data_IF_105205965203
#
_entry.id   IF_105205965203
#
_cell.length_a   1.000
_cell.length_b   1.000
_cell.length_c   1.000
_cell.angle_alpha   90.00
_cell.angle_beta   90.00
_cell.angle_gamma   90.00
#
_symmetry.space_group_name_H-M   'P 1'
#
loop_
_entity.id
_entity.type
_entity.pdbx_description
1 polymer ?
#
# COMPACT_ATOMS: atom_id res chain seq x y z
N UNK A 1 7.89 6.27 6.48
CA UNK A 1 7.68 5.37 5.45
C UNK A 1 9.38 4.72 4.59
N UNK A 2 9.82 3.64 4.35
CA UNK A 2 11.08 3.72 3.54
C UNK A 2 10.77 4.51 2.14
N UNK A 3 12.28 4.67 1.91
CA UNK A 3 12.57 5.64 0.75
C UNK A 3 12.37 4.93 -0.92
N UNK A 4 12.12 3.73 -0.71
CA UNK A 4 11.56 2.86 -2.21
C UNK A 4 10.31 2.61 -2.46
N UNK A 5 9.39 2.43 -1.19
CA UNK A 5 7.98 2.82 -1.12
C UNK A 5 7.59 3.68 -1.21
N UNK A 6 8.18 5.13 -0.67
CA UNK A 6 8.32 6.17 -1.10
C UNK A 6 8.01 6.83 -2.90
N UNK A 7 9.24 5.92 -3.82
CA UNK A 7 9.33 6.50 -4.66
C UNK A 7 8.50 5.39 -5.40
N UNK A 8 7.59 4.21 -5.23
CA UNK A 8 6.97 3.68 -5.40
C UNK A 8 5.63 4.10 -5.95
N UNK A 9 5.39 5.00 -4.61
CA UNK A 9 3.88 5.46 -4.76
C UNK A 9 4.00 6.81 -5.04
N UNK A 10 5.24 7.66 -5.75
CA UNK A 10 5.09 8.98 -6.78
C UNK A 10 5.01 8.49 -7.46
N UNK A 11 5.88 7.51 -7.85
CA UNK A 11 5.54 7.09 -9.85
C UNK A 11 4.58 6.65 -10.20
N UNK A 12 3.66 5.81 -9.15
CA UNK A 12 2.17 5.43 -9.42
C UNK A 12 1.43 6.93 -9.11
N UNK A 13 1.41 7.68 -8.40
CA UNK A 13 0.77 8.62 -7.89
C UNK A 13 -0.36 8.43 -7.06
N UNK A 14 0.12 7.15 -6.33
CA UNK A 14 -0.96 6.59 -5.36
C UNK A 14 -0.65 7.31 -3.48
N UNK A 15 -0.15 7.94 -3.88
CA UNK A 15 0.37 8.89 -2.31
C UNK A 15 -0.93 9.30 -1.59
N UNK A 16 -2.11 9.62 -2.19
CA UNK A 16 -3.35 10.30 -1.50
C UNK A 16 -4.00 9.05 -1.18
N UNK A 17 -3.86 8.06 -2.07
CA UNK A 17 -4.78 7.05 -1.36
C UNK A 17 -4.08 6.06 -0.21
N UNK A 18 -2.81 6.36 -0.52
CA UNK A 18 -1.93 5.63 0.89
C UNK A 18 -2.16 6.63 1.73
N UNK A 19 -2.29 7.69 1.97
CA UNK A 19 -2.36 8.65 2.99
C UNK A 19 -4.33 9.04 3.21
N UNK A 20 -5.08 8.72 2.48
CA UNK A 20 -6.47 8.39 2.96
C UNK A 20 -6.58 6.89 3.54
N UNK A 21 -5.72 5.93 3.44
CA UNK A 21 -5.97 4.67 4.49
C UNK A 21 -5.40 5.17 5.87
N UNK A 22 -6.50 4.23 6.38
CA UNK A 22 -6.28 4.11 8.28
C UNK A 22 -4.97 3.94 8.49
N UNK A 23 -4.04 5.21 9.88
CA UNK A 23 -2.92 4.99 10.39
C UNK A 23 -2.57 3.21 10.59
N UNK A 24 -3.43 2.77 11.20
CA UNK A 24 -2.72 1.03 11.75
C UNK A 24 -2.60 0.57 9.95
N UNK A 25 -3.37 0.33 8.91
CA UNK A 25 -2.99 0.16 7.63
C UNK A 25 -1.62 0.31 6.95
N UNK A 26 -1.55 1.82 7.23
CA UNK A 26 -0.20 2.18 6.38
C UNK A 26 0.73 1.74 7.22
N UNK A 27 0.73 1.71 8.87
CA UNK A 27 1.97 0.72 9.71
C UNK A 27 1.66 -0.56 8.69
N UNK A 28 0.97 -1.07 8.97
CA UNK A 28 0.86 -2.71 8.54
C UNK A 28 1.38 -3.18 7.06
N UNK A 29 1.16 -2.25 6.46
CA UNK A 29 2.09 -1.74 5.08
C UNK A 29 3.64 -2.12 4.92
N UNK A 30 3.62 -1.27 5.88
CA UNK A 30 5.29 -0.91 5.61
C UNK A 30 5.82 -1.92 7.00
N UNK A 31 5.28 -2.58 8.05
CA UNK A 31 5.87 -3.71 8.98
C UNK A 31 5.94 -5.20 7.61
N UNK A 32 4.82 -4.92 7.15
CA UNK A 32 5.03 -6.07 6.10
C UNK A 32 5.85 -6.26 5.07
N UNK A 33 6.12 -5.10 4.28
CA UNK A 33 7.42 -4.54 3.42
C UNK A 33 8.75 -4.61 3.85
N UNK A 34 8.71 -4.17 5.24
CA UNK A 34 10.30 -4.35 5.72
C UNK A 34 10.37 -5.69 6.21
N UNK A 35 9.58 -6.59 6.68
CA UNK A 35 9.97 -7.91 7.05
C UNK A 35 10.39 -8.64 5.88
N UNK A 36 10.31 -8.57 4.82
CA UNK A 36 11.26 -9.33 3.65
C UNK A 36 12.82 -8.66 3.44
N UNK A 37 13.20 -9.81 3.50
CA UNK A 37 14.29 -10.14 3.84
C UNK A 37 14.93 -10.49 2.25
N UNK A 38 14.42 -10.69 1.26
CA UNK A 38 14.70 -10.76 -0.28
C UNK A 38 14.59 -9.34 -0.70
N UNK A 39 15.27 -8.85 -1.97
CA UNK A 39 15.21 -7.64 -2.34
C UNK A 39 13.56 -8.11 -3.51
N UNK A 40 13.83 -9.26 -3.90
CA UNK A 40 12.76 -9.81 -5.09
C UNK A 40 11.17 -9.90 -4.08
N UNK A 41 11.77 -10.45 -2.97
CA UNK A 41 9.93 -10.36 -2.14
C UNK A 41 9.63 -9.45 -1.75
N UNK A 42 10.76 -7.88 -1.56
CA UNK A 42 10.21 -6.77 -1.00
C UNK A 42 9.46 -6.06 -2.27
N UNK A 43 10.09 -5.79 -3.40
CA UNK A 43 9.20 -5.27 -4.79
C UNK A 43 8.00 -5.96 -4.96
N UNK A 44 8.06 -7.21 -5.00
CA UNK A 44 6.35 -8.20 -5.04
C UNK A 44 5.55 -7.36 -3.85
N UNK A 45 5.89 -7.25 -2.75
CA UNK A 45 5.53 -6.48 -1.80
C UNK A 45 4.88 -5.07 -2.33
N UNK A 46 5.78 -4.49 -2.39
CA UNK A 46 4.88 -2.80 -2.92
C UNK A 46 4.44 -3.05 -3.94
N UNK A 47 4.77 -3.99 -4.77
CA UNK A 47 3.55 -3.78 -6.56
C UNK A 47 2.30 -4.34 -5.84
N UNK A 48 2.20 -5.28 -5.07
CA UNK A 48 1.00 -5.65 -4.17
C UNK A 48 0.42 -4.65 -3.64
N UNK A 49 1.12 -4.19 -2.91
CA UNK A 49 0.67 -2.59 -2.32
C UNK A 49 -0.28 -1.59 -2.82
N UNK A 50 0.40 -1.31 -3.99
CA UNK A 50 -0.26 -0.24 -5.16
C UNK A 50 -1.01 -0.71 -5.77
N UNK A 51 -0.92 -2.16 -6.07
CA UNK A 51 -2.52 -2.47 -6.82
C UNK A 51 -3.47 -2.41 -5.95
N UNK A 52 -3.58 -2.95 -4.52
CA UNK A 52 -4.59 -2.84 -3.92
C UNK A 52 -5.05 -1.62 -3.39
N UNK A 53 -4.19 -0.47 -3.38
CA UNK A 53 -4.65 1.23 -3.68
C UNK A 53 -4.92 1.38 -4.66
N UNK A 54 -4.54 1.25 -5.88
CA UNK A 54 -5.22 1.51 -7.09
C UNK A 54 -6.42 0.95 -7.54
N UNK A 55 -6.51 -0.31 -6.53
CA UNK A 55 -7.93 -1.05 -6.90
C UNK A 55 -9.37 0.02 -5.66
N UNK A 56 -8.20 0.08 -4.37
CA UNK A 56 -8.90 1.41 -3.52
C UNK A 56 -10.10 0.26 -2.67
N UNK A 57 -10.41 -0.88 -2.96
CA UNK A 57 -11.48 -1.91 -2.21
C UNK A 57 -11.02 -3.16 -1.76
N UNK A 58 -9.62 -3.28 -1.71
CA UNK A 58 -8.72 -4.19 -1.01
C UNK A 58 -7.55 -3.77 -0.03
N UNK A 59 -7.24 -4.61 1.05
CA UNK A 59 -5.92 -4.19 1.86
C UNK A 59 -5.87 -5.79 1.99
N UNK A 60 -4.04 -5.84 1.90
CA UNK A 60 -3.93 -7.31 2.28
C UNK A 60 -4.11 -8.56 2.00
N UNK A 61 -4.98 -8.72 0.96
CA UNK A 61 -5.56 -9.51 0.20
C UNK A 61 -7.25 -9.38 1.10
N UNK A 62 -7.84 -8.70 1.95
CA UNK A 62 -9.00 -8.73 1.91
C UNK A 62 -10.08 -7.36 1.67
N UNK A 63 -10.62 -7.66 1.48
CA UNK A 63 -11.94 -6.43 0.98
C UNK A 63 -11.84 -5.58 1.75
N UNK A 64 -11.74 -4.56 1.36
CA UNK A 64 -11.69 -3.54 2.27
C UNK A 64 -12.73 -2.12 1.80
N UNK A 65 -13.97 -1.75 2.63
CA UNK A 65 -15.01 -1.13 1.80
C UNK A 65 -14.61 0.46 2.82
N UNK A 66 -13.67 0.95 2.99
CA UNK A 66 -12.65 2.34 3.35
C UNK A 66 -12.89 3.30 2.14
N UNK A 67 -13.07 4.05 2.12
CA UNK A 67 -13.28 5.10 1.82
C UNK A 67 -13.55 5.39 0.34
N UNK A 68 -15.10 4.13 0.07
CA UNK A 68 -15.82 4.23 -1.17
C UNK A 68 -16.53 5.73 -0.70
N UNK A 69 -16.40 6.81 -0.49
CA UNK A 69 -16.99 7.85 -0.76
C UNK A 69 -18.33 7.58 -1.32
N UNK A 70 -19.45 7.13 -0.45
CA UNK A 70 -20.68 6.71 -1.13
C UNK A 70 -21.40 8.00 -1.47
N UNK A 71 -21.35 7.97 -3.10
CA UNK A 71 -22.00 9.10 -3.72
C UNK A 71 -23.41 9.04 -3.95
#
# INVERSE_FOLDING_TARGET
MPTDVRRALEAANLMAAYDARPPYQRNDYIGWIDRAKRPETRTKRIDQMLAELEQGDVYMKMEWRGARNRR
#
